data_IF_880167298636
#
_entry.id   IF_880167298636
#
_cell.length_a   1.000
_cell.length_b   1.000
_cell.length_c   1.000
_cell.angle_alpha   90.00
_cell.angle_beta   90.00
_cell.angle_gamma   90.00
#
_symmetry.space_group_name_H-M   'P 1'
#
loop_
_entity.id
_entity.type
_entity.pdbx_description
1 polymer ?
#
# COMPACT_ATOMS: atom_id res chain seq x y z
N UNK A 1 -43.64 28.57 10.05
CA UNK A 1 -42.85 27.18 9.26
C UNK A 1 -42.77 26.55 10.34
N UNK A 2 -43.44 25.32 10.68
CA UNK A 2 -42.96 24.40 11.83
C UNK A 2 -41.30 23.71 11.27
N UNK A 3 -40.21 23.91 12.57
CA UNK A 3 -39.35 23.79 12.71
C UNK A 3 -39.22 22.17 13.20
N UNK A 4 -37.96 21.77 12.42
CA UNK A 4 -37.70 20.24 12.92
C UNK A 4 -36.63 20.20 13.19
N UNK A 5 -35.65 19.41 14.16
CA UNK A 5 -34.28 19.35 14.75
C UNK A 5 -34.44 17.64 14.69
N UNK A 6 -33.10 17.36 14.67
CA UNK A 6 -32.85 15.64 14.46
C UNK A 6 -32.53 15.38 16.20
N UNK A 7 -33.36 14.43 16.34
CA UNK A 7 -33.24 14.13 17.72
C UNK A 7 -31.97 13.53 17.99
N UNK A 8 -31.30 12.93 17.30
CA UNK A 8 -29.34 12.20 17.41
C UNK A 8 -28.13 13.22 17.54
N UNK A 9 -28.75 14.44 16.39
CA UNK A 9 -27.74 15.46 16.43
C UNK A 9 -27.65 16.40 16.39
N UNK A 10 -29.03 17.09 16.92
CA UNK A 10 -29.16 18.60 16.33
C UNK A 10 -29.85 19.07 15.59
N UNK A 11 -29.49 18.30 14.33
CA UNK A 11 -29.62 19.38 13.06
C UNK A 11 -30.62 20.15 12.98
N UNK A 12 -31.42 21.11 12.18
CA UNK A 12 -32.13 21.49 11.76
C UNK A 12 -32.37 20.82 10.43
N UNK A 13 -33.22 20.65 9.95
CA UNK A 13 -33.77 19.81 9.14
C UNK A 13 -35.25 19.95 8.22
N UNK A 14 -35.78 20.08 7.39
CA UNK A 14 -37.14 20.29 6.79
C UNK A 14 -38.69 19.70 7.11
N UNK A 15 -37.68 18.52 7.83
CA UNK A 15 -39.55 17.57 8.07
C UNK A 15 -39.90 16.82 6.96
N UNK A 16 -38.99 16.87 5.45
CA UNK A 16 -39.62 16.47 3.96
C UNK A 16 -39.60 14.75 4.42
N UNK A 17 -38.62 14.18 5.14
CA UNK A 17 -38.15 12.57 5.29
C UNK A 17 -38.75 11.93 6.31
N UNK A 18 -38.91 13.01 7.97
CA UNK A 18 -38.88 12.23 9.29
C UNK A 18 -39.22 13.79 9.85
N UNK A 19 -39.97 13.52 11.07
CA UNK A 19 -39.89 14.95 12.11
C UNK A 19 -38.94 14.77 13.04
N UNK A 20 -38.15 13.63 13.72
CA UNK A 20 -37.59 13.07 14.28
C UNK A 20 -35.88 12.94 13.93
N UNK A 21 -35.40 12.45 12.51
CA UNK A 21 -34.82 12.55 12.47
C UNK A 21 -34.15 13.56 11.37
N UNK A 22 -33.00 13.54 10.93
CA UNK A 22 -32.58 14.23 9.42
C UNK A 22 -32.23 12.91 8.67
N UNK A 23 -32.40 13.29 7.41
CA UNK A 23 -32.42 12.40 6.13
C UNK A 23 -31.45 11.66 6.63
N UNK A 24 -30.07 11.63 7.05
CA UNK A 24 -28.87 10.62 7.25
C UNK A 24 -29.35 10.01 8.58
N UNK A 25 -29.64 10.23 9.90
CA UNK A 25 -29.98 9.29 10.60
C UNK A 25 -31.80 8.31 10.27
N UNK A 26 -32.43 9.05 9.77
CA UNK A 26 -33.34 8.13 8.58
C UNK A 26 -33.13 6.79 8.05
N UNK A 27 -32.11 7.35 7.32
CA UNK A 27 -31.40 5.98 6.19
C UNK A 27 -30.86 5.18 6.85
N UNK A 28 -30.05 5.66 8.02
CA UNK A 28 -29.22 4.71 8.75
C UNK A 28 -30.39 3.53 9.69
N UNK A 29 -31.44 4.21 10.07
CA UNK A 29 -32.29 3.21 10.81
C UNK A 29 -33.53 2.29 9.50
N UNK A 30 -33.68 3.04 8.48
CA UNK A 30 -34.21 2.08 7.59
C UNK A 30 -33.09 0.97 7.14
N UNK A 31 -31.60 1.53 6.78
CA UNK A 31 -30.63 0.79 6.14
C UNK A 31 -29.87 -0.77 7.45
N UNK A 32 -30.13 -0.32 8.57
CA UNK A 32 -29.48 -0.78 9.47
C UNK A 32 -30.28 -1.35 10.68
N UNK A 33 -31.48 -0.87 10.71
CA UNK A 33 -32.40 -1.03 12.25
C UNK A 33 -32.09 -0.28 13.22
N UNK A 34 -30.65 0.90 13.33
CA UNK A 34 -29.90 1.30 14.18
C UNK A 34 -29.25 2.57 13.49
N UNK A 35 -29.42 3.96 14.95
CA UNK A 35 -28.62 4.59 14.51
C UNK A 35 -26.79 4.29 14.84
N UNK A 36 -26.37 4.78 13.72
CA UNK A 36 -24.59 4.32 14.05
C UNK A 36 -23.64 5.16 15.01
N UNK A 37 -24.28 6.33 14.95
CA UNK A 37 -23.00 7.33 15.78
C UNK A 37 -24.27 8.67 16.50
N UNK A 38 -23.90 8.85 17.43
CA UNK A 38 -24.87 9.68 18.40
C UNK A 38 -24.24 11.48 17.79
N UNK A 39 -22.88 11.18 17.61
CA UNK A 39 -21.78 12.61 17.08
C UNK A 39 -21.66 12.72 15.52
N UNK A 40 -22.41 12.33 14.67
CA UNK A 40 -22.09 11.57 13.06
C UNK A 40 -20.95 12.67 12.85
N UNK A 41 -20.07 11.63 12.22
CA UNK A 41 -19.07 12.83 11.15
C UNK A 41 -19.70 12.97 10.07
N UNK A 42 -19.67 14.02 9.27
CA UNK A 42 -20.40 14.62 8.46
C UNK A 42 -18.72 14.50 7.24
N UNK A 43 -19.57 14.42 5.75
CA UNK A 43 -18.80 15.03 4.68
C UNK A 43 -17.75 16.16 4.68
N UNK A 44 -17.96 17.21 5.33
CA UNK A 44 -17.33 18.37 5.56
C UNK A 44 -16.28 18.46 6.29
N UNK A 45 -15.96 17.41 7.56
CA UNK A 45 -15.28 17.40 8.44
C UNK A 45 -13.71 17.19 8.48
N UNK A 46 -12.81 17.39 8.89
CA UNK A 46 -10.92 17.07 8.40
C UNK A 46 -11.42 15.51 9.14
N UNK A 47 -9.83 14.79 8.07
CA UNK A 47 -9.61 13.61 8.73
C UNK A 47 -8.83 14.10 10.10
N UNK A 48 -9.64 13.23 11.00
CA UNK A 48 -8.07 13.00 12.22
C UNK A 48 -6.82 12.78 12.26
N UNK A 49 -6.23 13.54 13.20
CA UNK A 49 -4.75 13.43 12.72
C UNK A 49 -4.43 12.49 14.10
N UNK A 50 -3.42 12.23 14.54
CA UNK A 50 -2.90 11.61 15.60
C UNK A 50 -1.51 11.15 15.48
N UNK A 51 -0.30 12.41 16.69
CA UNK A 51 1.20 11.54 16.39
C UNK A 51 1.56 10.47 17.25
N UNK A 52 2.44 9.52 16.50
CA UNK A 52 3.02 8.92 16.62
C UNK A 52 4.23 8.85 17.24
N UNK A 53 4.84 9.29 18.30
CA UNK A 53 6.07 10.15 18.95
C UNK A 53 6.20 11.05 18.40
N UNK A 54 7.41 11.53 17.88
CA UNK A 54 7.99 12.83 16.88
C UNK A 54 8.10 12.83 15.96
N UNK A 55 7.63 11.27 15.41
CA UNK A 55 8.14 11.25 13.68
C UNK A 55 7.61 10.98 13.27
N UNK A 56 5.96 10.46 13.06
CA UNK A 56 4.68 9.91 12.35
C UNK A 56 3.87 10.41 12.87
N UNK A 57 2.86 10.38 11.84
CA UNK A 57 1.73 10.83 11.90
C UNK A 57 0.72 9.90 11.43
N UNK A 58 -0.61 9.26 12.16
CA UNK A 58 -1.62 8.68 11.48
C UNK A 58 -2.31 9.33 10.95
N UNK A 59 -3.12 9.35 9.91
CA UNK A 59 -4.90 9.61 10.08
C UNK A 59 -5.83 8.90 9.38
N UNK A 60 -6.71 8.93 9.80
CA UNK A 60 -7.96 8.11 9.19
C UNK A 60 -8.63 8.45 8.18
N UNK A 61 -9.28 8.20 7.07
CA UNK A 61 -10.31 8.11 6.15
C UNK A 61 -11.15 7.24 6.35
N UNK A 62 -12.51 7.77 6.05
CA UNK A 62 -14.14 7.33 6.49
C UNK A 62 -14.73 6.90 5.85
N UNK A 63 -15.76 5.95 5.80
CA UNK A 63 -16.89 5.63 4.50
C UNK A 63 -17.27 6.64 4.52
N UNK A 64 -17.94 6.98 3.12
CA UNK A 64 -18.90 8.01 2.73
C UNK A 64 -20.16 7.91 3.71
N UNK A 65 -20.96 6.64 3.76
CA UNK A 65 -22.12 6.01 4.22
C UNK A 65 -22.35 6.26 5.85
N UNK A 66 -21.66 5.63 6.35
CA UNK A 66 -21.54 5.45 7.52
C UNK A 66 -20.82 6.02 8.50
N UNK A 67 -19.74 6.53 7.83
CA UNK A 67 -18.37 7.90 8.58
C UNK A 67 -18.02 6.82 9.66
N UNK A 68 -18.08 5.25 9.50
CA UNK A 68 -16.93 4.62 9.97
C UNK A 68 -15.36 4.81 9.41
N UNK A 69 -14.49 4.47 10.48
CA UNK A 69 -13.10 4.92 9.71
C UNK A 69 -13.06 3.55 9.09
N UNK A 70 -12.58 4.25 7.77
CA UNK A 70 -12.36 3.09 6.81
C UNK A 70 -10.79 2.36 6.74
N UNK A 71 -9.87 3.05 6.58
CA UNK A 71 -9.10 3.28 6.70
C UNK A 71 -7.48 4.02 7.72
N UNK A 72 -6.61 3.72 7.82
CA UNK A 72 -5.81 4.52 8.54
C UNK A 72 -4.16 4.94 7.78
N UNK A 73 -3.54 5.73 7.55
CA UNK A 73 -3.03 6.07 6.65
C UNK A 73 -1.81 6.70 7.77
N UNK A 74 -0.75 6.34 7.38
CA UNK A 74 0.74 6.76 7.93
C UNK A 74 1.96 7.67 6.94
N UNK A 75 2.20 8.73 7.83
CA UNK A 75 2.97 9.78 7.32
C UNK A 75 4.15 10.61 7.96
N UNK A 76 5.02 11.13 7.57
CA UNK A 76 6.29 11.47 8.59
C UNK A 76 5.83 12.65 9.05
N UNK A 77 5.87 13.12 10.28
CA UNK A 77 5.49 14.46 11.34
C UNK A 77 5.70 15.51 10.43
N UNK A 78 6.91 15.65 9.55
CA UNK A 78 7.38 16.86 8.68
C UNK A 78 6.06 16.98 7.53
N UNK A 79 5.61 16.17 7.19
CA UNK A 79 4.17 16.23 6.03
C UNK A 79 3.30 16.60 6.66
N UNK A 80 2.83 16.57 7.50
CA UNK A 80 1.34 16.77 8.44
C UNK A 80 1.09 18.34 8.08
N UNK A 81 2.17 19.37 7.56
CA UNK A 81 1.49 20.62 7.64
C UNK A 81 0.95 20.99 6.06
N UNK A 82 1.44 20.20 5.24
CA UNK A 82 1.20 19.93 3.88
C UNK A 82 -0.16 19.25 3.59
N UNK A 83 0.13 17.76 4.43
CA UNK A 83 -1.42 17.05 3.99
C UNK A 83 -2.33 17.51 4.54
N UNK A 84 -2.52 17.98 6.04
CA UNK A 84 -3.52 18.46 6.94
C UNK A 84 -4.20 19.45 6.25
N UNK A 85 -3.44 20.04 5.28
CA UNK A 85 -4.36 21.37 4.12
C UNK A 85 -5.79 20.45 3.53
N UNK A 86 -5.83 19.15 3.41
CA UNK A 86 -6.67 18.65 2.23
C UNK A 86 -7.31 17.53 3.08
N UNK A 87 -8.95 16.90 2.46
CA UNK A 87 -9.26 16.23 2.87
C UNK A 87 -9.44 14.73 2.40
N UNK A 88 -8.76 13.76 3.03
CA UNK A 88 -8.32 12.53 2.30
C UNK A 88 -9.28 11.28 2.24
N UNK A 89 -9.60 10.88 1.24
CA UNK A 89 -10.63 9.96 1.45
C UNK A 89 -9.87 8.38 0.82
N UNK A 90 -9.94 7.08 1.39
CA UNK A 90 -9.79 6.17 0.29
C UNK A 90 -10.17 6.18 -1.10
N UNK A 91 -9.35 5.64 -1.89
CA UNK A 91 -9.67 5.77 -3.46
C UNK A 91 -9.18 4.52 -3.79
N UNK A 92 -9.52 3.75 -5.22
CA UNK A 92 -9.33 2.47 -5.63
C UNK A 92 -7.82 1.88 -5.37
N UNK A 93 -7.40 0.81 -5.15
CA UNK A 93 -6.22 0.20 -4.60
C UNK A 93 -5.49 0.64 -3.41
N UNK A 94 -6.61 1.24 -2.59
CA UNK A 94 -6.25 1.16 -0.70
C UNK A 94 -5.66 3.22 -1.11
N UNK A 95 -5.50 3.52 -2.11
CA UNK A 95 -4.52 4.69 -1.80
C UNK A 95 -5.97 5.89 -1.33
N UNK A 96 -4.37 6.79 -0.37
CA UNK A 96 -5.29 8.12 -0.03
C UNK A 96 -5.47 9.16 -0.80
N UNK A 97 -6.52 9.41 -1.07
CA UNK A 97 -7.24 10.58 -2.59
C UNK A 97 -7.94 12.08 -2.08
N UNK A 98 -7.41 13.09 -2.67
CA UNK A 98 -8.51 14.28 -2.41
C UNK A 98 -9.82 13.97 -3.52
N UNK A 99 -11.16 14.03 -2.70
CA UNK A 99 -12.16 13.51 -3.59
C UNK A 99 -12.72 14.48 -4.90
N UNK A 100 -11.79 15.76 -5.04
CA UNK A 100 -12.47 16.76 -6.37
C UNK A 100 -11.09 16.81 -7.29
N UNK A 101 -9.69 16.50 -7.31
CA UNK A 101 -8.78 16.49 -8.13
C UNK A 101 -7.96 15.51 -8.82
N UNK A 102 -8.33 14.21 -7.69
CA UNK A 102 -7.98 12.92 -7.61
C UNK A 102 -6.44 13.16 -7.56
N UNK A 103 -5.72 14.10 -6.67
CA UNK A 103 -4.59 13.96 -6.00
C UNK A 103 -4.56 12.88 -4.71
N UNK A 104 -3.50 11.91 -5.08
CA UNK A 104 -2.93 11.00 -4.47
C UNK A 104 -2.26 11.38 -3.59
N UNK A 105 -2.17 10.96 -1.97
CA UNK A 105 -1.19 11.08 -1.08
C UNK A 105 0.23 11.55 -1.41
N UNK A 106 0.83 9.86 -2.07
CA UNK A 106 2.00 9.50 -2.19
C UNK A 106 3.23 10.86 -3.05
N UNK A 107 1.71 11.01 -4.26
CA UNK A 107 2.17 12.31 -5.27
C UNK A 107 2.17 13.36 -4.33
N UNK A 108 1.76 13.83 -3.28
CA UNK A 108 1.97 15.28 -3.31
C UNK A 108 2.77 15.30 -2.40
N UNK A 109 3.44 13.74 -1.16
CA UNK A 109 4.86 14.06 -0.61
C UNK A 109 6.00 13.79 -1.31
N UNK A 110 5.75 13.20 -2.30
CA UNK A 110 6.88 12.98 -3.24
C UNK A 110 6.87 14.45 -4.34
N UNK A 111 6.08 14.89 -4.34
CA UNK A 111 6.15 16.47 -5.25
C UNK A 111 6.47 16.20 -6.61
N UNK A 112 5.82 14.97 -6.66
CA UNK A 112 5.86 13.93 -8.18
C UNK A 112 5.06 15.12 -9.34
N UNK A 113 5.77 14.88 -10.72
CA UNK A 113 5.71 15.77 -11.86
C UNK A 113 4.86 14.88 -12.49
N UNK A 114 4.30 15.87 -13.31
CA UNK A 114 3.47 14.79 -14.30
C UNK A 114 4.12 13.87 -15.15
N UNK A 115 3.31 12.45 -15.14
CA UNK A 115 3.95 11.48 -15.93
C UNK A 115 5.26 10.69 -14.84
N UNK A 116 5.82 11.07 -13.94
CA UNK A 116 6.60 10.57 -12.80
C UNK A 116 5.28 9.12 -12.04
N UNK A 117 5.70 8.14 -11.71
CA UNK A 117 5.65 7.05 -11.28
C UNK A 117 5.97 7.17 -9.87
N UNK A 118 5.06 7.06 -8.50
CA UNK A 118 5.96 6.81 -7.34
C UNK A 118 5.16 5.29 -7.04
N UNK A 119 6.27 4.74 -6.63
CA UNK A 119 6.23 3.38 -6.09
C UNK A 119 5.97 2.89 -4.41
N UNK A 120 5.61 2.39 -3.94
CA UNK A 120 5.38 1.83 -2.64
C UNK A 120 6.47 1.01 -2.13
N UNK A 121 7.66 1.31 -1.82
CA UNK A 121 8.56 -0.10 -1.02
C UNK A 121 8.58 -1.30 -0.99
N UNK A 122 7.53 -1.41 -0.12
CA UNK A 122 7.00 -1.85 0.99
C UNK A 122 5.48 -3.05 0.25
N UNK A 123 5.47 -2.18 -0.89
CA UNK A 123 3.50 -2.45 -1.09
C UNK A 123 2.84 -2.30 -0.40
N UNK A 124 2.86 -1.71 0.90
CA UNK A 124 1.86 -1.25 1.61
C UNK A 124 1.52 0.07 1.43
N UNK A 125 0.55 0.15 0.89
CA UNK A 125 0.16 1.56 0.05
C UNK A 125 -0.73 2.41 1.50
N UNK A 126 -0.66 2.04 2.62
CA UNK A 126 -0.97 2.97 3.59
C UNK A 126 -0.20 3.58 4.48
N UNK A 127 1.42 3.37 4.19
CA UNK A 127 2.37 3.65 4.73
C UNK A 127 2.89 4.28 3.61
N UNK A 128 3.05 6.14 3.53
CA UNK A 128 3.39 7.08 2.86
C UNK A 128 4.45 7.95 3.26
N UNK A 129 5.53 7.41 4.05
CA UNK A 129 6.68 7.92 4.73
C UNK A 129 7.58 7.81 3.56
N UNK A 130 8.46 8.85 3.76
CA UNK A 130 9.48 8.92 2.33
C UNK A 130 10.61 8.11 2.12
N UNK A 131 10.69 7.72 3.74
CA UNK A 131 11.42 6.19 3.34
C UNK A 131 11.11 4.77 2.60
N UNK A 132 10.13 5.03 2.75
CA UNK A 132 8.93 4.11 1.65
C UNK A 132 8.14 4.43 0.20
N UNK A 133 8.83 5.48 0.27
CA UNK A 133 8.11 6.08 -1.36
C UNK A 133 9.70 6.18 -2.16
N UNK A 134 9.20 5.57 -3.51
CA UNK A 134 10.26 6.02 -4.68
C UNK A 134 9.55 6.59 -5.88
N UNK A 135 10.55 7.44 -6.41
CA UNK A 135 9.94 7.64 -8.29
C UNK A 135 10.59 6.66 -8.44
N UNK A 136 9.63 5.67 -9.38
CA UNK A 136 9.94 4.25 -10.24
C UNK A 136 9.58 4.57 -11.67
N UNK A 137 9.97 4.10 -12.76
CA UNK A 137 10.25 3.92 -13.96
C UNK A 137 8.75 2.51 -14.05
N UNK A 138 8.60 2.01 -15.21
CA UNK A 138 7.82 1.55 -15.21
C UNK A 138 8.31 -0.08 -15.27
N UNK A 139 9.58 -0.01 -15.54
CA UNK A 139 10.59 -1.50 -14.91
C UNK A 139 10.65 -2.00 -13.46
N UNK A 140 10.95 -0.78 -12.64
CA UNK A 140 10.82 -0.61 -11.21
C UNK A 140 10.02 -1.14 -10.56
N UNK A 141 8.51 -0.12 -10.90
CA UNK A 141 6.83 -0.37 -10.34
C UNK A 141 6.26 -2.03 -10.72
N UNK A 142 6.72 -2.35 -12.17
CA UNK A 142 6.69 -3.40 -12.40
C UNK A 142 7.12 -4.95 -11.58
N UNK A 143 8.37 -4.61 -11.35
CA UNK A 143 9.61 -5.46 -10.24
C UNK A 143 8.84 -5.38 -8.90
N UNK A 144 8.38 -4.16 -8.33
CA UNK A 144 7.76 -4.22 -7.01
C UNK A 144 6.26 -4.86 -7.20
N UNK A 145 5.72 -5.21 -8.07
CA UNK A 145 3.95 -6.23 -7.76
C UNK A 145 4.41 -7.07 -7.25
N UNK A 146 3.56 -7.78 -5.77
CA UNK A 146 3.33 -8.80 -4.81
C UNK A 146 3.37 -10.04 -7.01
N UNK A 147 4.15 -11.24 -6.22
CA UNK A 147 4.29 -12.15 -6.71
C UNK A 147 2.92 -12.85 -6.79
N UNK A 148 2.46 -13.47 -8.00
CA UNK A 148 1.09 -14.31 -8.42
C UNK A 148 0.98 -15.67 -8.68
N UNK A 149 2.87 -16.14 -8.70
CA UNK A 149 2.94 -18.15 -8.57
C UNK A 149 2.46 -18.20 -7.32
N UNK A 150 1.76 -19.68 -7.12
CA UNK A 150 1.87 -20.23 -6.17
C UNK A 150 2.72 -20.62 -5.31
N UNK A 151 4.16 -20.36 -5.17
CA UNK A 151 5.15 -19.89 -4.71
C UNK A 151 5.19 -18.82 -3.88
N UNK A 152 4.64 -17.90 -4.17
CA UNK A 152 4.67 -16.43 -3.29
C UNK A 152 5.94 -15.68 -3.36
N UNK A 153 7.31 -16.53 -4.46
CA UNK A 153 8.07 -15.82 -4.58
C UNK A 153 8.36 -15.20 -6.33
N UNK A 154 8.33 -13.85 -6.25
CA UNK A 154 8.48 -13.27 -7.90
C UNK A 154 9.63 -14.09 -8.10
N UNK A 155 9.59 -14.60 -9.71
CA UNK A 155 11.01 -14.50 -10.66
C UNK A 155 11.47 -15.88 -10.17
N UNK A 156 10.67 -16.76 -9.74
CA UNK A 156 10.98 -18.37 -8.86
C UNK A 156 9.95 -19.20 -9.96
N UNK A 157 11.03 -19.79 -10.16
CA UNK A 157 9.78 -21.40 -11.54
C UNK A 157 9.87 -22.86 -10.20
N UNK A 158 9.33 -23.50 -10.49
CA UNK A 158 9.49 -25.45 -10.24
C UNK A 158 9.72 -26.28 -12.08
N UNK A 159 10.27 -26.83 -12.30
CA UNK A 159 10.68 -27.86 -12.96
C UNK A 159 10.24 -28.98 -12.20
N UNK A 160 9.11 -29.60 -12.98
CA UNK A 160 8.55 -30.68 -12.38
C UNK A 160 9.66 -31.97 -12.86
N UNK A 161 9.85 -32.02 -14.29
CA UNK A 161 11.00 -32.96 -14.62
C UNK A 161 12.08 -33.36 -14.25
N UNK A 162 12.52 -32.27 -13.37
CA UNK A 162 14.31 -32.21 -12.69
C UNK A 162 13.77 -32.44 -11.12
N UNK A 163 12.25 -32.13 -10.55
CA UNK A 163 12.38 -32.02 -9.20
C UNK A 163 13.18 -30.78 -8.65
N UNK A 164 13.60 -29.79 -9.51
CA UNK A 164 13.64 -28.70 -8.95
C UNK A 164 13.31 -26.86 -9.21
N UNK A 165 13.78 -26.27 -8.66
CA UNK A 165 13.55 -24.76 -8.46
C UNK A 165 14.31 -23.70 -9.21
N UNK A 166 14.18 -23.22 -10.24
CA UNK A 166 15.46 -21.93 -10.60
C UNK A 166 14.63 -20.87 -10.17
N UNK A 167 15.43 -19.48 -10.48
CA UNK A 167 14.98 -18.17 -10.66
C UNK A 167 15.33 -17.49 -11.68
N UNK A 168 14.88 -16.59 -12.20
CA UNK A 168 15.08 -15.49 -13.22
C UNK A 168 14.60 -13.99 -12.77
N UNK A 169 15.52 -13.68 -13.81
CA UNK A 169 15.37 -11.43 -13.53
C UNK A 169 15.08 -10.95 -14.41
N UNK A 170 14.42 -10.47 -15.43
CA UNK A 170 14.61 -9.73 -16.14
C UNK A 170 14.61 -8.20 -16.39
N UNK A 171 15.96 -7.52 -16.86
CA UNK A 171 15.94 -6.19 -16.94
C UNK A 171 16.51 -5.75 -18.33
N UNK A 172 16.09 -4.49 -18.87
CA UNK A 172 16.51 -3.80 -20.52
C UNK A 172 16.10 -4.99 -21.54
N UNK A 173 14.26 -5.73 -21.31
CA UNK A 173 14.14 -6.58 -21.73
C UNK A 173 15.41 -8.02 -22.38
N UNK A 174 16.20 -8.30 -21.66
CA UNK A 174 16.98 -9.58 -21.30
C UNK A 174 16.72 -10.49 -20.14
N UNK A 175 16.82 -11.43 -19.96
CA UNK A 175 16.16 -12.52 -19.27
C UNK A 175 17.98 -13.22 -18.60
N UNK A 176 17.81 -13.32 -17.19
CA UNK A 176 18.61 -13.74 -16.43
C UNK A 176 18.60 -15.08 -15.80
N UNK A 177 19.29 -16.02 -15.90
CA UNK A 177 18.74 -17.48 -14.67
C UNK A 177 19.45 -18.05 -14.65
N UNK A 178 19.20 -18.34 -13.11
CA UNK A 178 20.15 -18.76 -11.91
C UNK A 178 20.16 -20.48 -12.45
N UNK A 179 21.11 -21.35 -12.03
CA UNK A 179 20.86 -22.54 -11.81
C UNK A 179 19.43 -23.08 -11.31
N UNK A 180 19.75 -24.30 -11.15
CA UNK A 180 18.92 -24.92 -10.77
C UNK A 180 19.41 -25.60 -9.10
N UNK A 181 17.73 -25.53 -8.00
CA UNK A 181 18.14 -25.65 -6.71
C UNK A 181 17.36 -26.67 -6.31
N UNK A 182 17.16 -27.50 -5.10
CA UNK A 182 16.53 -28.22 -4.69
C UNK A 182 15.35 -27.44 -3.78
N UNK A 183 15.71 -26.18 -3.20
CA UNK A 183 14.20 -25.92 -2.41
C UNK A 183 14.20 -24.62 -3.30
N UNK A 184 13.07 -23.90 -2.67
CA UNK A 184 12.30 -22.80 -3.29
C UNK A 184 12.88 -21.71 -2.43
N UNK A 185 13.77 -21.65 -1.23
CA UNK A 185 14.43 -20.38 -0.81
C UNK A 185 15.57 -20.33 -1.19
N UNK A 186 16.52 -21.22 -1.43
CA UNK A 186 17.77 -21.54 -2.53
C UNK A 186 16.91 -20.38 -3.63
N UNK A 187 16.10 -21.06 -4.45
CA UNK A 187 15.94 -19.84 -5.48
C UNK A 187 15.39 -18.42 -5.02
N UNK A 188 14.63 -18.42 -4.45
CA UNK A 188 14.52 -17.36 -3.87
C UNK A 188 16.02 -16.65 -3.48
N UNK A 189 16.78 -16.70 -2.80
CA UNK A 189 18.11 -15.87 -1.93
C UNK A 189 18.47 -16.11 -3.83
N UNK A 190 18.66 -16.99 -4.90
CA UNK A 190 19.45 -17.16 -5.88
C UNK A 190 18.74 -15.54 -6.89
N UNK A 191 17.14 -15.59 -6.95
CA UNK A 191 16.54 -14.55 -7.51
C UNK A 191 16.99 -13.11 -6.87
N UNK A 192 17.21 -12.74 -5.96
CA UNK A 192 17.58 -11.97 -4.80
C UNK A 192 19.20 -11.06 -5.16
N UNK A 193 19.63 -12.28 -5.29
CA UNK A 193 21.47 -12.26 -6.25
C UNK A 193 21.51 -11.48 -7.46
N UNK A 194 20.54 -12.30 -8.35
CA UNK A 194 20.36 -11.95 -9.62
C UNK A 194 20.21 -10.40 -9.68
N UNK A 195 19.43 -9.77 -9.03
CA UNK A 195 18.54 -8.50 -8.66
C UNK A 195 19.70 -7.72 -8.33
N UNK A 196 20.43 -7.57 -7.34
CA UNK A 196 21.84 -7.49 -6.70
C UNK A 196 22.71 -6.94 -8.19
N UNK A 197 22.86 -8.29 -9.08
CA UNK A 197 24.08 -8.20 -9.61
C UNK A 197 24.02 -7.04 -11.11
N UNK A 198 22.77 -7.20 -11.04
CA UNK A 198 22.00 -5.97 -12.65
C UNK A 198 21.64 -4.87 -12.27
N UNK A 199 21.08 -4.91 -10.54
CA UNK A 199 20.51 -3.12 -10.75
C UNK A 199 20.86 -3.19 -9.46
N UNK A 200 20.97 -1.54 -9.53
CA UNK A 200 21.66 -0.35 -8.71
C UNK A 200 20.85 -0.19 -7.41
N UNK A 201 19.55 0.00 -7.58
CA UNK A 201 18.59 0.42 -7.00
C UNK A 201 18.08 -0.52 -5.59
N UNK A 202 17.50 -0.85 -4.45
CA UNK A 202 17.38 -1.22 -3.39
C UNK A 202 16.19 -2.55 -3.62
N UNK A 203 15.91 -3.14 -3.66
CA UNK A 203 15.44 -4.76 -3.66
C UNK A 203 14.00 -4.41 -3.39
N UNK A 204 13.03 -5.53 -3.66
CA UNK A 204 11.64 -5.88 -2.99
C UNK A 204 11.88 -6.77 -1.92
N UNK A 205 11.11 -6.45 -0.34
CA UNK A 205 11.47 -7.06 0.87
C UNK A 205 10.58 -8.35 0.50
N UNK A 206 10.22 -8.67 -0.48
CA UNK A 206 9.35 -9.89 -0.64
C UNK A 206 10.06 -11.52 -0.05
N UNK A 207 11.16 -11.25 -0.18
CA UNK A 207 11.78 -12.52 0.33
C UNK A 207 12.95 -12.74 1.24
N UNK A 208 12.67 -11.53 2.47
CA UNK A 208 13.70 -11.41 3.56
C UNK A 208 13.58 -12.85 4.28
N UNK A 209 12.06 -13.28 5.15
CA UNK A 209 11.88 -14.28 5.90
C UNK A 209 12.18 -15.92 5.28
N UNK A 210 12.21 -15.84 4.06
CA UNK A 210 12.01 -17.27 3.33
C UNK A 210 13.98 -17.04 3.39
N UNK A 211 14.96 -15.71 2.77
CA UNK A 211 16.03 -16.01 2.70
C UNK A 211 16.78 -16.61 4.37
N UNK A 212 16.30 -16.06 5.31
CA UNK A 212 17.01 -16.25 6.43
C UNK A 212 16.95 -17.39 6.75
N UNK A 213 15.95 -18.29 6.35
CA UNK A 213 16.06 -20.13 6.50
C UNK A 213 17.38 -20.82 6.30
N UNK A 214 17.89 -20.01 5.35
CA UNK A 214 19.09 -20.51 5.10
C UNK A 214 20.52 -19.93 5.54
N UNK A 215 21.16 -21.31 5.46
CA UNK A 215 22.21 -21.21 6.12
C UNK A 215 23.83 -20.31 5.59
N UNK A 216 24.81 -19.70 6.10
CA UNK A 216 25.10 -19.07 5.63
C UNK A 216 26.70 -19.83 4.34
N UNK A 217 26.59 -20.97 4.59
CA UNK A 217 27.59 -21.98 3.66
C UNK A 217 26.57 -22.02 2.33
N UNK A 218 25.09 -22.65 2.49
CA UNK A 218 24.11 -22.13 1.18
C UNK A 218 24.34 -20.97 0.59
N UNK A 219 24.24 -20.31 1.52
CA UNK A 219 24.09 -18.47 1.01
C UNK A 219 25.60 -18.66 0.05
N UNK A 220 26.62 -18.59 0.37
CA UNK A 220 28.11 -18.63 -0.55
C UNK A 220 28.02 -19.10 -1.44
N UNK A 221 27.28 -20.55 -1.37
CA UNK A 221 27.39 -21.68 -2.43
C UNK A 221 26.87 -20.90 -3.83
N UNK A 222 25.87 -20.30 -3.26
CA UNK A 222 24.87 -19.80 -4.11
C UNK A 222 25.40 -18.56 -5.03
N UNK A 223 25.91 -17.51 -4.07
CA UNK A 223 26.47 -16.24 -4.93
C UNK A 223 28.06 -16.77 -5.72
N UNK A 224 28.57 -17.58 -5.03
CA UNK A 224 29.68 -18.22 -5.96
C UNK A 224 29.57 -19.04 -7.05
N UNK A 225 28.23 -19.62 -7.33
CA UNK A 225 27.47 -20.19 -8.48
C UNK A 225 27.03 -19.31 -9.51
N UNK A 226 26.68 -18.28 -8.98
CA UNK A 226 25.73 -17.04 -9.88
C UNK A 226 27.21 -16.20 -10.22
N UNK A 227 28.21 -16.01 -9.61
CA UNK A 227 29.20 -15.20 -10.05
C UNK A 227 30.15 -15.60 -10.98
N UNK A 228 30.38 -17.23 -10.95
CA UNK A 228 30.68 -18.23 -11.57
C UNK A 228 29.99 -18.09 -13.35
N UNK A 229 28.65 -18.36 -12.93
CA UNK A 229 27.94 -18.18 -14.72
C UNK A 229 27.79 -16.82 -15.27
N UNK A 230 28.26 -15.95 -14.85
CA UNK A 230 28.21 -14.52 -15.38
C UNK A 230 29.63 -13.51 -15.32
N UNK A 231 30.13 -14.21 -14.95
CA UNK A 231 31.54 -13.88 -14.66
C UNK A 231 31.57 -12.38 -14.06
N UNK A 232 31.31 -12.10 -13.14
CA UNK A 232 31.35 -10.71 -12.56
C UNK A 232 31.97 -11.25 -11.20
#
# INVERSE_FOLDING_TARGET
MKEYYCEVCGRKHNGKHSSHYCRKHEWQLKKYGKILDNNPRTKYDSNEFRFIGNDIVEFDTYKPITFEVDKTFIIDADDYPLVSKYKWNTFKNNYASTGYKSLLLHRLIMDAKIGQQIDHINLNTFDNRKSNLRIADNSLNSSNRRPYNKYGIKGVEFHKSINKYSAYFRINNKQYHSPCYKTKEEAAFARFILEQMFRDEPLTQFSTNLINTLTEEQKRSIIKGLQNKFNR
#
